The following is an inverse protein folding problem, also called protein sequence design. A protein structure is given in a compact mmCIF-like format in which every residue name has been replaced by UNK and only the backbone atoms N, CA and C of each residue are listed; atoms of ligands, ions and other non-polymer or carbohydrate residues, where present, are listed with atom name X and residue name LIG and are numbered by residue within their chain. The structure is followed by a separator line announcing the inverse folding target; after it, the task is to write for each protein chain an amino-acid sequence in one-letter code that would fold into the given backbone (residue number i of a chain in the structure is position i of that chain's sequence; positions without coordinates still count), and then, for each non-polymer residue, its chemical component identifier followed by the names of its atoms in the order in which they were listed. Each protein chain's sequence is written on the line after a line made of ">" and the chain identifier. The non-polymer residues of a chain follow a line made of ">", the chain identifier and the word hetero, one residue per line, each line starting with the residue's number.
data_IF_532525919268
#
_entry.id   IF_532525919268
#
_cell.length_a   1.000
_cell.length_b   1.000
_cell.length_c   1.000
_cell.angle_alpha   90.00
_cell.angle_beta   90.00
_cell.angle_gamma   90.00
#
_symmetry.space_group_name_H-M   'P 1'
#
loop_
_entity.id
_entity.type
_entity.pdbx_description
1 polymer ?
#
# COMPACT_ATOMS: atom_id res chain seq x y z
N UNK A 1 3.40 20.88 -13.32
CA UNK A 1 3.95 21.01 -12.12
C UNK A 1 4.76 19.70 -11.91
N UNK A 2 5.88 20.33 -11.49
CA UNK A 2 6.59 18.21 -10.49
C UNK A 2 5.56 18.06 -9.85
N UNK A 3 5.55 16.80 -10.02
CA UNK A 3 4.93 16.03 -8.46
C UNK A 3 6.14 16.60 -7.55
N UNK A 4 5.76 16.47 -6.33
CA UNK A 4 6.76 16.33 -5.08
C UNK A 4 6.52 14.77 -4.08
N UNK A 5 7.44 13.93 -3.16
CA UNK A 5 7.22 12.80 -2.10
C UNK A 5 7.75 13.85 -0.98
N UNK A 6 6.93 13.47 -0.33
CA UNK A 6 6.96 14.19 1.41
C UNK A 6 6.47 12.56 1.92
N UNK A 7 7.14 12.77 3.59
CA UNK A 7 6.32 11.57 4.73
C UNK A 7 5.03 12.31 4.73
N UNK A 8 3.90 11.67 5.59
CA UNK A 8 2.71 12.05 5.75
C UNK A 8 2.87 12.20 7.34
N UNK A 9 2.35 12.98 7.91
CA UNK A 9 1.98 13.02 9.55
C UNK A 9 0.83 13.08 10.10
N UNK A 10 0.54 13.14 11.11
CA UNK A 10 -0.87 13.15 11.63
C UNK A 10 -2.12 14.54 10.89
N UNK A 11 -1.12 15.47 10.72
CA UNK A 11 -1.61 16.41 9.75
C UNK A 11 -2.66 16.01 8.53
N UNK A 12 -2.00 14.69 7.81
CA UNK A 12 -2.58 13.98 6.59
C UNK A 12 -3.48 13.32 6.81
N UNK A 13 -4.21 12.98 8.12
CA UNK A 13 -5.14 12.15 8.26
C UNK A 13 -6.30 12.02 7.32
N UNK A 14 -6.64 13.18 7.21
CA UNK A 14 -8.18 13.46 6.16
C UNK A 14 -7.61 13.28 4.88
N UNK A 15 -6.72 13.51 4.26
CA UNK A 15 -6.44 13.70 3.28
C UNK A 15 -5.79 12.34 2.33
N UNK A 16 -5.36 11.46 3.45
CA UNK A 16 -4.87 10.04 3.19
C UNK A 16 -6.17 9.26 3.01
N UNK A 17 -6.82 9.39 3.75
CA UNK A 17 -8.33 8.59 3.61
C UNK A 17 -8.92 9.16 2.52
N UNK A 18 -9.09 10.53 2.31
CA UNK A 18 -9.36 11.20 0.75
C UNK A 18 -9.24 10.04 -0.20
N UNK A 19 -7.64 9.64 -0.44
CA UNK A 19 -7.04 9.51 -1.45
C UNK A 19 -6.95 7.69 -1.35
N UNK A 20 -6.71 7.39 -0.40
CA UNK A 20 -7.10 5.59 0.15
C UNK A 20 -8.27 5.26 -0.93
N UNK A 21 -9.04 5.59 -0.30
CA UNK A 21 -10.64 5.92 -0.62
C UNK A 21 -11.32 5.97 -2.27
N UNK A 22 -10.18 7.18 -2.93
CA UNK A 22 -10.17 7.43 -4.49
C UNK A 22 -9.58 5.94 -5.03
N UNK A 23 -8.26 6.15 -4.91
CA UNK A 23 -7.43 5.28 -5.80
C UNK A 23 -7.78 3.85 -5.82
N UNK A 24 -8.82 3.30 -4.65
CA UNK A 24 -8.94 1.58 -4.21
C UNK A 24 -10.64 1.68 -4.90
N UNK A 25 -11.31 2.97 -5.01
CA UNK A 25 -12.96 2.81 -5.80
C UNK A 25 -11.99 3.12 -7.43
N UNK A 26 -11.08 3.59 -7.84
CA UNK A 26 -10.69 3.81 -9.24
C UNK A 26 -10.58 2.11 -9.73
N UNK A 27 -10.15 1.53 -8.87
CA UNK A 27 -8.91 0.46 -9.24
C UNK A 27 -9.95 -1.02 -9.44
N UNK A 28 -10.50 -0.68 -8.20
CA UNK A 28 -11.74 -1.54 -7.41
C UNK A 28 -13.05 -1.65 -7.32
N UNK A 29 -13.44 -0.28 -7.91
CA UNK A 29 -15.07 -0.03 -7.64
C UNK A 29 -15.87 -0.82 -8.17
N UNK A 30 -15.90 -1.54 -9.48
CA UNK A 30 -16.66 -2.61 -10.23
C UNK A 30 -16.37 -3.80 -9.60
N UNK A 31 -15.09 -4.04 -9.01
CA UNK A 31 -15.15 -5.51 -8.36
C UNK A 31 -16.01 -6.28 -7.24
N UNK A 32 -16.63 -5.72 -6.46
CA UNK A 32 -17.01 -5.78 -4.84
C UNK A 32 -18.83 -4.97 -5.41
N UNK A 33 -19.49 -5.33 -4.75
CA UNK A 33 -20.53 -5.68 -4.38
C UNK A 33 -20.94 -3.67 -3.77
N UNK A 34 -21.79 -2.71 -4.14
CA UNK A 34 -21.41 -1.92 -3.47
C UNK A 34 -21.51 -1.58 -2.00
N UNK A 35 -22.01 -2.37 -1.43
CA UNK A 35 -22.59 -2.09 -0.19
C UNK A 35 -21.13 -2.87 0.42
N UNK A 36 -21.15 -3.89 0.36
CA UNK A 36 -19.76 -4.57 0.77
C UNK A 36 -18.31 -3.92 0.44
N UNK A 37 -18.32 -3.03 -1.02
CA UNK A 37 -17.25 -2.06 -0.64
C UNK A 37 -17.01 -1.19 -0.02
N UNK A 38 -17.96 -0.58 0.07
CA UNK A 38 -18.58 0.88 1.17
C UNK A 38 -18.41 -0.08 2.46
N UNK A 39 -18.54 -0.94 2.94
CA UNK A 39 -18.53 -0.97 4.44
C UNK A 39 -16.86 -1.22 4.26
N UNK A 40 -16.16 -1.79 4.08
CA UNK A 40 -14.84 -2.19 3.75
C UNK A 40 -13.78 -1.10 3.63
N UNK A 41 -14.32 -0.18 3.02
CA UNK A 41 -14.10 1.52 2.97
C UNK A 41 -13.64 2.08 4.20
N UNK A 42 -15.01 2.11 4.96
CA UNK A 42 -15.05 2.79 5.99
C UNK A 42 -14.28 2.31 6.91
N UNK A 43 -14.86 0.80 6.81
CA UNK A 43 -13.92 -0.08 8.24
C UNK A 43 -12.55 0.30 7.96
N UNK A 44 -11.72 0.20 7.41
CA UNK A 44 -10.50 0.53 6.24
C UNK A 44 -9.63 1.91 6.54
N UNK A 45 -10.36 2.26 5.57
CA UNK A 45 -9.75 3.42 5.00
C UNK A 45 -10.50 5.01 5.54
N UNK A 46 -11.34 4.87 6.02
CA UNK A 46 -11.77 5.98 6.68
C UNK A 46 -10.96 6.91 8.04
N UNK A 47 -11.10 8.25 8.12
CA UNK A 47 -9.58 8.76 9.28
C UNK A 47 -9.54 8.24 9.95
N UNK A 48 -10.42 7.56 11.00
CA UNK A 48 -9.96 6.75 12.51
C UNK A 48 -9.05 6.01 12.27
N UNK A 49 -9.06 4.81 10.80
CA UNK A 49 -7.86 3.91 10.77
C UNK A 49 -6.78 4.52 10.00
N UNK A 50 -6.73 5.61 9.85
CA UNK A 50 -5.55 6.70 9.08
C UNK A 50 -4.99 7.06 10.07
N UNK A 51 -5.78 7.30 11.31
CA UNK A 51 -4.88 7.86 12.27
C UNK A 51 -4.12 6.96 13.35
N UNK A 52 -4.84 5.59 13.52
CA UNK A 52 -4.31 4.35 14.09
C UNK A 52 -2.99 4.52 13.25
N UNK A 53 -3.16 4.63 12.55
CA UNK A 53 -1.72 3.55 11.73
C UNK A 53 -1.07 4.76 11.12
N UNK A 54 -0.64 6.16 11.29
CA UNK A 54 0.16 7.11 11.26
C UNK A 54 0.83 7.66 12.66
N UNK A 55 -0.15 6.76 13.76
CA UNK A 55 0.21 7.24 15.32
C UNK A 55 1.40 6.19 15.55
N UNK A 56 1.28 4.63 15.01
CA UNK A 56 1.87 3.10 15.07
C UNK A 56 3.58 3.86 14.95
N UNK A 57 4.99 4.21 15.36
CA UNK A 57 5.90 3.95 15.45
C UNK A 57 6.58 3.29 13.89
N UNK A 58 6.03 2.13 13.94
CA UNK A 58 6.30 1.21 12.82
C UNK A 58 5.93 1.29 11.32
N UNK A 59 4.88 2.26 11.59
CA UNK A 59 4.21 2.56 10.16
C UNK A 59 5.42 3.74 9.49
N UNK A 60 5.11 3.68 7.94
CA UNK A 60 5.90 4.79 7.48
C UNK A 60 5.07 5.16 6.32
N UNK A 61 4.16 6.03 5.74
CA UNK A 61 3.85 6.60 4.93
C UNK A 61 4.69 7.76 3.67
N UNK A 62 3.99 7.82 2.64
CA UNK A 62 4.74 8.84 1.73
C UNK A 62 3.22 8.99 0.98
N UNK A 63 3.88 10.50 0.65
CA UNK A 63 2.46 11.06 -0.58
C UNK A 63 3.09 11.64 -1.60
N UNK A 64 2.44 11.15 -2.82
CA UNK A 64 2.58 12.28 -3.61
C UNK A 64 2.10 13.09 -3.94
N UNK A 65 2.61 14.18 -4.30
CA UNK A 65 1.38 15.74 -4.30
C UNK A 65 1.94 16.38 -5.87
N UNK A 66 0.82 16.53 -6.15
CA UNK A 66 0.76 18.21 -6.96
C UNK A 66 0.53 19.30 -6.44
N UNK A 67 1.34 20.03 -6.33
CA UNK A 67 0.85 21.11 -5.20
C UNK A 67 0.68 20.39 -3.95
N UNK A 68 -0.72 21.15 -3.54
CA UNK A 68 -1.25 21.01 -2.34
C UNK A 68 -2.34 19.67 -2.20
N UNK A 69 -2.46 19.06 -3.30
CA UNK A 69 -3.34 17.75 -3.61
C UNK A 69 -2.64 16.71 -3.74
N UNK A 70 -2.79 15.43 -2.80
CA UNK A 70 -2.23 14.38 -2.34
C UNK A 70 -2.88 13.48 -3.71
N UNK A 71 -2.19 12.74 -4.78
CA UNK A 71 -2.07 12.04 -6.17
C UNK A 71 -1.46 10.69 -5.84
N UNK A 72 -1.15 10.10 -4.86
CA UNK A 72 -1.08 8.99 -4.42
C UNK A 72 -0.12 8.55 -3.49
N UNK A 73 -0.15 7.07 -3.21
CA UNK A 73 0.81 7.02 -1.83
C UNK A 73 1.29 5.79 -1.80
N UNK A 74 2.22 5.70 -0.85
CA UNK A 74 2.99 4.47 -0.52
C UNK A 74 2.56 4.23 0.94
N UNK A 75 1.49 2.99 1.75
CA UNK A 75 1.85 2.93 3.02
C UNK A 75 2.14 1.52 3.57
N UNK A 76 3.39 1.36 4.52
CA UNK A 76 4.07 0.33 4.97
C UNK A 76 3.72 0.62 6.37
N UNK A 77 3.67 -0.64 7.29
CA UNK A 77 3.99 -1.00 8.65
C UNK A 77 4.47 -2.22 8.86
N UNK A 78 4.00 -2.59 9.97
CA UNK A 78 4.54 -3.99 10.57
C UNK A 78 3.73 -4.70 9.93
N UNK A 79 4.21 -6.35 9.58
CA UNK A 79 3.99 -7.26 8.72
C UNK A 79 2.53 -7.83 9.08
N UNK A 80 1.40 -7.83 8.50
CA UNK A 80 0.47 -8.63 9.36
C UNK A 80 0.13 -9.83 8.08
N UNK A 81 0.81 -10.37 7.25
CA UNK A 81 0.67 -11.67 6.08
C UNK A 81 0.84 -13.02 7.08
N UNK A 82 0.07 -13.19 6.61
CA UNK A 82 0.17 -15.18 7.13
C UNK A 82 1.42 -15.69 6.58
N UNK A 83 2.60 -15.90 7.04
CA UNK A 83 3.36 -16.96 6.79
C UNK A 83 4.53 -17.17 7.83
N UNK A 84 4.50 -19.04 8.02
CA UNK A 84 5.46 -19.16 9.15
C UNK A 84 7.14 -19.04 9.20
N UNK A 85 7.93 -18.05 8.20
CA UNK A 85 8.89 -17.10 8.00
C UNK A 85 8.82 -15.89 8.39
N UNK A 86 7.61 -15.27 8.67
CA UNK A 86 7.32 -14.29 9.05
C UNK A 86 8.00 -13.43 10.57
N UNK A 87 8.52 -12.52 10.78
CA UNK A 87 9.55 -12.06 12.13
C UNK A 87 8.64 -10.90 12.67
N UNK A 88 8.95 -11.01 13.90
CA UNK A 88 8.67 -9.29 14.76
C UNK A 88 9.90 -8.07 14.09
N UNK A 89 9.43 -7.38 13.53
CA UNK A 89 10.59 -6.26 13.10
C UNK A 89 10.50 -6.33 11.17
N UNK A 90 9.72 -7.34 10.67
CA UNK A 90 9.73 -7.61 9.19
C UNK A 90 8.51 -6.29 9.03
N UNK A 91 8.72 -6.00 7.73
CA UNK A 91 7.66 -4.60 6.77
C UNK A 91 6.92 -5.55 6.22
N UNK A 92 5.56 -4.83 5.78
CA UNK A 92 4.96 -5.10 4.96
C UNK A 92 4.45 -3.93 4.03
N UNK A 93 4.59 -3.65 2.68
CA UNK A 93 4.32 -2.85 2.15
C UNK A 93 2.75 -2.77 2.04
N UNK A 94 1.57 -1.64 2.66
CA UNK A 94 0.17 -2.51 2.83
C UNK A 94 -0.40 -1.54 1.68
N UNK A 95 -0.07 -0.89 1.10
CA UNK A 95 -0.79 -0.36 0.01
C UNK A 95 0.01 0.62 -1.03
N UNK A 96 -0.41 0.80 -2.43
CA UNK A 96 0.89 1.28 -2.90
C UNK A 96 0.00 1.71 -4.11
N UNK A 97 -0.78 3.25 -4.14
CA UNK A 97 -1.84 3.57 -5.32
C UNK A 97 -1.39 4.42 -5.82
N UNK A 98 -1.38 5.17 -7.05
CA UNK A 98 -1.43 6.45 -7.77
C UNK A 98 -2.77 6.37 -8.52
N UNK A 99 -3.67 7.84 -8.55
CA UNK A 99 -4.43 7.90 -9.42
C UNK A 99 -3.97 7.73 -10.39
N UNK A 100 -5.22 7.55 -11.66
CA UNK A 100 -4.81 6.71 -13.18
C UNK A 100 -4.47 7.63 -13.94
N UNK A 101 -4.55 9.38 -13.83
CA UNK A 101 -4.33 10.35 -14.21
C UNK A 101 -2.71 10.95 -14.05
N UNK A 102 -2.22 10.02 -13.33
CA UNK A 102 -1.01 10.69 -12.33
C UNK A 102 0.20 9.48 -12.61
N UNK A 103 -0.22 8.25 -13.32
CA UNK A 103 0.11 7.06 -13.55
C UNK A 103 1.18 7.39 -14.72
N UNK A 104 2.37 6.25 -15.06
CA UNK A 104 3.15 6.07 -16.20
C UNK A 104 4.30 7.13 -16.76
N UNK A 105 4.34 8.46 -15.64
CA UNK A 105 5.31 9.09 -15.27
C UNK A 105 6.25 9.02 -14.33
N UNK A 106 6.68 7.52 -13.91
CA UNK A 106 7.93 7.38 -13.31
C UNK A 106 7.59 7.25 -11.87
N UNK A 107 6.41 8.41 -11.54
CA UNK A 107 6.30 8.21 -10.01
C UNK A 107 6.16 6.77 -9.06
N UNK A 108 5.37 5.99 -9.76
CA UNK A 108 5.38 4.78 -8.97
C UNK A 108 7.53 3.96 -8.51
N UNK A 109 7.84 4.64 -9.05
CA UNK A 109 9.32 3.63 -8.90
C UNK A 109 10.04 5.22 -7.79
N UNK A 110 9.76 6.51 -7.85
CA UNK A 110 10.26 7.09 -6.86
C UNK A 110 9.49 6.71 -5.64
N UNK A 111 8.24 6.76 -5.54
CA UNK A 111 7.43 6.15 -4.03
C UNK A 111 8.70 5.03 -3.70
N UNK A 112 8.73 4.04 -4.50
CA UNK A 112 8.84 2.59 -4.22
C UNK A 112 10.59 2.72 -3.37
N UNK A 113 11.60 4.07 -4.46
CA UNK A 113 12.79 3.91 -4.35
C UNK A 113 13.11 4.28 -2.54
N UNK A 114 11.73 5.55 -2.32
CA UNK A 114 12.23 6.30 -0.87
C UNK A 114 11.72 5.59 -0.04
N UNK A 115 10.74 4.59 -0.14
CA UNK A 115 10.07 3.47 0.72
C UNK A 115 11.35 2.58 0.68
N UNK A 116 12.04 2.14 -0.06
CA UNK A 116 13.30 1.32 -0.31
C UNK A 116 14.48 1.72 0.55
N UNK A 117 14.52 2.87 0.86
CA UNK A 117 15.70 3.70 1.08
C UNK A 117 15.44 3.36 2.63
N UNK A 118 14.00 3.66 3.26
CA UNK A 118 13.75 3.78 4.80
C UNK A 118 13.91 2.60 5.22
N UNK A 119 13.30 1.49 4.45
CA UNK A 119 13.41 -0.14 4.68
C UNK A 119 14.78 -0.33 4.97
N UNK A 120 15.70 -0.02 4.46
CA UNK A 120 17.11 -1.02 4.39
C UNK A 120 17.98 -0.11 5.07
N UNK A 121 17.59 0.96 6.41
CA UNK A 121 18.10 2.11 6.88
C UNK A 121 17.84 1.92 8.34
N UNK A 122 18.53 1.72 9.12
CA UNK A 122 19.74 1.39 9.60
C UNK A 122 20.48 0.34 9.13
N UNK A 123 19.52 -0.64 8.92
CA UNK A 123 20.12 -2.10 8.21
C UNK A 123 18.76 -2.71 7.88
N UNK A 124 19.40 -3.48 6.59
CA UNK A 124 18.36 -4.26 5.80
C UNK A 124 17.36 -4.99 6.40
N UNK A 125 15.55 -4.64 6.02
CA UNK A 125 14.41 -5.20 7.30
C UNK A 125 13.88 -6.27 5.58
N UNK A 126 13.31 -7.14 6.42
CA UNK A 126 12.72 -8.33 5.35
C UNK A 126 11.09 -7.38 5.09
N UNK A 127 10.57 -7.30 3.80
CA UNK A 127 10.06 -6.44 3.14
C UNK A 127 9.13 -8.13 2.40
N UNK A 128 7.55 -7.93 3.26
CA UNK A 128 6.12 -8.40 2.61
C UNK A 128 5.28 -7.98 1.92
N UNK A 129 5.24 -8.40 0.81
CA UNK A 129 3.71 -7.62 -0.10
C UNK A 129 2.86 -8.79 -0.28
N UNK A 130 1.76 -8.42 -0.05
CA UNK A 130 0.35 -9.09 -0.83
C UNK A 130 0.18 -8.52 -2.02
N UNK A 131 -0.73 -9.16 -2.84
CA UNK A 131 -0.54 -9.04 -4.29
C UNK A 131 -1.80 -10.04 -5.07
N UNK A 132 -2.74 -9.42 -5.82
CA UNK A 132 -4.17 -10.13 -6.27
C UNK A 132 -3.01 -11.42 -7.35
N UNK A 133 -3.83 -12.80 -7.50
CA UNK A 133 -2.83 -13.17 -8.30
C UNK A 133 -3.10 -12.84 -10.01
N UNK A 134 -4.29 -12.22 -10.45
CA UNK A 134 -3.69 -12.06 -11.75
C UNK A 134 -3.42 -10.34 -12.09
N UNK A 135 -2.59 -9.88 -11.38
CA UNK A 135 -2.02 -8.88 -11.10
C UNK A 135 -0.66 -8.71 -11.51
N UNK A 136 -0.67 -9.05 -12.77
CA UNK A 136 0.76 -9.44 -13.43
C UNK A 136 1.92 -8.67 -12.94
N UNK A 137 1.60 -7.25 -13.67
CA UNK A 137 1.82 -5.87 -13.36
C UNK A 137 3.02 -5.67 -12.92
N UNK A 138 1.64 -5.55 -11.23
CA UNK A 138 2.34 -5.58 -10.09
C UNK A 138 3.77 -6.62 -9.49
N UNK A 139 3.12 -7.83 -9.75
CA UNK A 139 4.12 -8.76 -9.73
C UNK A 139 4.95 -8.37 -10.11
N UNK A 140 5.31 -8.11 -11.55
CA UNK A 140 6.75 -7.59 -12.22
C UNK A 140 7.27 -6.35 -11.99
N UNK A 141 7.10 -5.76 -11.45
CA UNK A 141 6.88 -4.38 -10.76
C UNK A 141 7.87 -4.61 -9.37
N UNK A 142 7.15 -5.54 -8.40
CA UNK A 142 7.80 -6.13 -6.78
C UNK A 142 9.06 -7.14 -7.46
N UNK A 143 8.88 -7.75 -8.36
CA UNK A 143 10.52 -8.65 -8.47
C UNK A 143 11.62 -8.11 -9.09
N UNK A 144 11.08 -6.54 -9.44
CA UNK A 144 12.62 -5.68 -9.77
C UNK A 144 13.13 -5.26 -8.44
N UNK A 145 12.31 -5.52 -7.16
CA UNK A 145 12.90 -5.00 -6.33
C UNK A 145 13.10 -5.85 -5.50
N UNK A 146 13.68 -7.44 -5.75
CA UNK A 146 14.25 -8.87 -4.99
C UNK A 146 12.64 -9.51 -4.63
N UNK A 147 11.21 -8.73 -4.94
CA UNK A 147 10.46 -9.42 -3.97
C UNK A 147 10.14 -11.05 -4.99
N UNK A 148 9.84 -12.11 -4.48
CA UNK A 148 9.79 -13.40 -4.68
C UNK A 148 8.12 -14.08 -3.68
N UNK A 149 7.67 -14.35 -4.88
CA UNK A 149 6.43 -15.54 -4.26
C UNK A 149 6.90 -16.39 -3.14
N UNK A 150 6.12 -16.38 -2.24
CA UNK A 150 6.50 -17.48 -1.01
C UNK A 150 5.24 -18.26 -0.12
N UNK A 151 4.15 -17.75 -1.05
CA UNK A 151 2.96 -18.16 -0.43
C UNK A 151 1.52 -17.60 -0.87
N UNK A 152 0.22 -18.20 -0.49
CA UNK A 152 -0.78 -17.55 -1.16
C UNK A 152 -1.48 -17.59 0.20
N UNK A 153 -2.87 -16.25 0.35
CA UNK A 153 -4.11 -16.39 1.07
C UNK A 153 -5.12 -15.55 0.76
N UNK A 154 -6.36 -16.11 1.15
CA UNK A 154 -7.46 -14.96 0.99
C UNK A 154 -8.09 -13.73 1.48
N UNK A 155 -7.65 -12.38 0.24
CA UNK A 155 -8.28 -11.18 0.70
C UNK A 155 -9.69 -11.24 0.83
N UNK A 156 -10.04 -10.64 1.80
CA UNK A 156 -12.15 -10.97 1.86
C UNK A 156 -12.32 -9.36 2.23
N UNK A 157 -13.34 -9.37 0.93
CA UNK A 157 -14.20 -7.65 0.75
C UNK A 157 -15.73 -8.88 0.84
N UNK A 158 -16.28 -8.09 2.13
CA UNK A 158 -17.90 -8.74 2.56
C UNK A 158 -17.41 -10.36 2.35
N UNK A 159 -18.17 -11.09 1.33
CA UNK A 159 -18.42 -12.04 1.07
C UNK A 159 -17.55 -12.77 -0.15
N UNK A 160 -17.53 -11.67 -0.67
CA UNK A 160 -16.14 -11.46 -2.06
C UNK A 160 -14.17 -12.25 -1.35
N UNK A 161 -14.30 -13.48 -2.11
CA UNK A 161 -12.36 -13.85 -1.33
C UNK A 161 -11.86 -14.09 -2.76
N UNK A 162 -10.52 -13.22 -2.94
CA UNK A 162 -9.53 -13.23 -3.92
C UNK A 162 -8.31 -14.05 -3.21
N UNK A 163 -8.12 -14.41 -4.16
CA UNK A 163 -6.62 -15.32 -4.00
C UNK A 163 -5.61 -14.12 -4.44
N UNK A 164 -4.63 -14.11 -3.27
CA UNK A 164 -3.74 -13.57 -3.01
C UNK A 164 -2.51 -14.06 -2.61
N UNK A 165 -1.22 -13.59 -3.85
CA UNK A 165 0.14 -14.16 -3.65
C UNK A 165 1.05 -13.39 -2.47
N UNK A 166 1.70 -13.80 -1.62
CA UNK A 166 2.48 -13.67 -0.73
C UNK A 166 3.86 -13.48 -1.27
N UNK A 167 4.33 -12.53 -1.71
CA UNK A 167 6.10 -11.79 -1.75
C UNK A 167 6.64 -11.66 -0.51
N UNK A 168 7.95 -11.63 -0.77
CA UNK A 168 8.90 -11.63 0.09
C UNK A 168 10.37 -11.55 -0.46
N UNK A 169 10.76 -10.30 -0.51
CA UNK A 169 12.46 -9.68 0.01
C UNK A 169 12.96 -9.89 1.03
N UNK A 170 13.87 -10.84 1.74
CA UNK A 170 14.81 -11.51 2.58
C UNK A 170 15.86 -9.81 2.95
#
# INVERSE_FOLDING_TARGET
>A
MSLQIRRATLADVDALSAIAIATYNETWGDSYPPQELDDFLQAHYSSEPQRIELSDPRSAIWLLMEGDAVVGYLAAGANTLPHTDAREGDIELKRFYILAAHQNGGHGARLMDAFMTWLDQPQRRTLWVGVWEENFGAQRFYARYGCSKVGEYDFIVGDTHDREFILRRP
#
